data_IF_166954223123
#
_entry.id   IF_166954223123
#
_cell.length_a   1.000
_cell.length_b   1.000
_cell.length_c   1.000
_cell.angle_alpha   90.00
_cell.angle_beta   90.00
_cell.angle_gamma   90.00
#
_symmetry.space_group_name_H-M   'P 1'
#
loop_
_entity.id
_entity.type
_entity.pdbx_description
1 polymer ?
#
# COMPACT_ATOMS: atom_id res chain seq x y z
N UNK A 1 13.31 -9.32 -2.84
CA UNK A 1 13.47 -8.75 -2.22
C UNK A 1 13.03 -7.02 -2.45
N UNK A 2 12.43 -6.30 -1.88
CA UNK A 2 11.97 -4.99 -1.80
C UNK A 2 12.93 -3.79 -1.63
N UNK A 3 13.06 -3.11 -2.45
CA UNK A 3 13.72 -1.58 -2.38
C UNK A 3 13.87 -0.59 -3.73
N UNK A 4 13.99 0.32 -2.69
CA UNK A 4 13.75 1.96 -3.59
C UNK A 4 14.57 2.07 -4.83
N UNK A 5 13.72 2.04 -5.94
CA UNK A 5 14.62 2.95 -7.36
C UNK A 5 15.02 3.99 -7.33
N UNK A 6 16.06 4.55 -7.79
CA UNK A 6 16.52 6.11 -8.01
C UNK A 6 15.85 6.10 -9.31
N UNK A 7 15.11 7.47 -9.68
CA UNK A 7 14.74 7.57 -10.95
C UNK A 7 13.55 7.53 -11.64
N UNK A 8 12.70 6.55 -10.90
CA UNK A 8 11.50 5.69 -11.46
C UNK A 8 10.50 7.40 -11.56
N UNK A 9 9.97 7.05 -12.81
CA UNK A 9 8.68 8.23 -12.90
C UNK A 9 7.60 7.63 -11.79
N UNK A 10 6.68 8.16 -11.36
CA UNK A 10 5.57 7.75 -10.41
C UNK A 10 4.67 8.32 -11.07
N UNK A 11 3.80 6.90 -12.17
CA UNK A 11 2.67 7.47 -13.41
C UNK A 11 1.47 6.35 -13.11
N UNK A 12 1.69 5.67 -11.71
CA UNK A 12 0.49 5.41 -11.38
C UNK A 12 -0.08 6.29 -10.15
N UNK A 13 -1.29 6.48 -10.15
CA UNK A 13 -2.20 7.51 -9.09
C UNK A 13 -2.00 7.01 -7.74
N UNK A 14 -3.10 5.92 -7.99
CA UNK A 14 -3.88 5.10 -6.39
C UNK A 14 -3.27 3.98 -6.93
N UNK A 15 -2.86 3.05 -6.12
CA UNK A 15 -2.85 1.70 -6.66
C UNK A 15 -3.11 0.56 -5.61
N UNK A 16 -3.91 -0.85 -5.50
CA UNK A 16 -3.89 -1.79 -4.98
C UNK A 16 -3.43 -2.68 -5.67
N UNK A 17 -2.59 -3.81 -5.14
CA UNK A 17 -1.92 -4.81 -5.19
C UNK A 17 -2.60 -6.04 -4.26
N UNK A 18 -3.49 -7.11 -4.70
CA UNK A 18 -4.30 -7.86 -3.52
C UNK A 18 -5.64 -8.53 -4.16
N UNK A 19 -6.14 -9.03 -3.54
CA UNK A 19 -7.38 -10.25 -3.78
C UNK A 19 -8.98 -9.67 -3.57
N UNK A 20 -9.80 -9.83 -3.97
CA UNK A 20 -11.39 -9.32 -3.63
C UNK A 20 -11.72 -10.35 -1.91
N UNK A 21 -10.85 -9.91 -1.35
CA UNK A 21 -11.21 -10.27 0.33
C UNK A 21 -11.94 -9.02 1.36
N UNK A 22 -13.06 -9.78 1.96
CA UNK A 22 -13.67 -8.83 2.87
C UNK A 22 -14.54 -7.88 2.35
N UNK A 23 -14.29 -6.47 2.67
CA UNK A 23 -15.39 -5.33 2.50
C UNK A 23 -14.21 -4.68 1.28
N UNK A 24 -13.42 -5.34 1.14
CA UNK A 24 -12.49 -4.40 0.04
C UNK A 24 -13.12 -4.17 -1.56
N UNK A 25 -14.78 -5.28 -1.78
CA UNK A 25 -15.79 -4.83 -2.94
C UNK A 25 -15.91 -3.51 -2.61
N UNK A 26 -16.95 -3.56 -1.81
CA UNK A 26 -17.83 -1.94 -1.56
C UNK A 26 -16.71 -1.04 -1.14
N UNK A 27 -15.48 -1.45 -0.92
CA UNK A 27 -14.52 -0.29 -0.42
C UNK A 27 -14.08 0.68 -1.60
N UNK A 28 -13.70 -0.29 -2.47
CA UNK A 28 -13.05 0.04 -3.69
C UNK A 28 -14.21 0.86 -5.00
N UNK A 29 -15.54 -0.24 -4.79
CA UNK A 29 -16.41 0.31 -5.36
C UNK A 29 -16.57 2.11 -5.32
N UNK A 30 -17.13 1.96 -4.15
CA UNK A 30 -17.23 3.42 -3.11
C UNK A 30 -16.07 4.78 -3.11
N UNK A 31 -14.73 3.92 -3.07
CA UNK A 31 -13.78 5.19 -3.40
C UNK A 31 -13.72 5.82 -4.82
N UNK A 32 -14.12 4.52 -5.69
CA UNK A 32 -14.02 4.67 -7.36
C UNK A 32 -14.77 5.57 -7.80
N UNK A 33 -15.95 5.63 -7.41
CA UNK A 33 -17.38 6.38 -7.53
C UNK A 33 -16.45 8.18 -6.83
N UNK A 34 -15.56 8.36 -5.92
CA UNK A 34 -15.03 9.35 -5.09
C UNK A 34 -14.35 9.90 -5.65
N UNK A 35 -13.74 9.20 -6.64
CA UNK A 35 -12.12 10.33 -6.52
C UNK A 35 -11.89 10.53 -8.62
N UNK A 36 -11.29 11.61 -8.34
CA UNK A 36 -11.25 11.75 -10.07
C UNK A 36 -9.69 10.69 -10.48
N UNK A 37 -8.81 10.36 -9.53
CA UNK A 37 -7.30 10.26 -10.08
C UNK A 37 -8.05 8.75 -10.49
N UNK A 38 -7.21 8.06 -10.99
CA UNK A 38 -6.78 6.42 -11.69
C UNK A 38 -6.40 5.54 -10.57
N UNK A 39 -7.30 4.38 -10.46
CA UNK A 39 -7.07 3.22 -9.46
C UNK A 39 -6.55 2.35 -10.07
N UNK A 40 -5.13 1.38 -9.83
CA UNK A 40 -4.70 0.70 -10.37
C UNK A 40 -5.04 -0.44 -9.87
N UNK A 41 -5.51 -1.63 -10.10
CA UNK A 41 -5.60 -2.77 -9.15
C UNK A 41 -4.55 -4.04 -10.04
N UNK A 42 -4.24 -4.73 -9.34
CA UNK A 42 -3.40 -5.66 -9.73
C UNK A 42 -3.87 -6.90 -9.02
N UNK A 43 -4.71 -7.77 -9.54
CA UNK A 43 -5.13 -8.90 -9.47
C UNK A 43 -6.25 -9.86 -10.26
N UNK A 44 -6.00 -10.65 -11.08
CA UNK A 44 -6.92 -11.32 -12.17
C UNK A 44 -8.45 -11.82 -11.86
N UNK A 45 -8.51 -11.67 -10.43
CA UNK A 45 -9.84 -12.10 -9.07
C UNK A 45 -10.25 -10.81 -9.46
N UNK A 46 -10.04 -9.51 -9.61
CA UNK A 46 -10.66 -8.39 -9.51
C UNK A 46 -11.65 -8.18 -10.96
N UNK A 47 -11.22 -9.35 -12.00
CA UNK A 47 -12.04 -8.75 -13.56
C UNK A 47 -13.59 -9.54 -13.45
N UNK A 48 -14.09 -10.60 -12.14
CA UNK A 48 -15.66 -10.52 -12.09
C UNK A 48 -16.17 -9.41 -11.10
N UNK A 49 -15.28 -8.87 -10.80
CA UNK A 49 -16.37 -7.21 -10.16
C UNK A 49 -15.69 -6.11 -11.32
N UNK A 50 -15.59 -6.23 -12.56
CA UNK A 50 -15.30 -5.03 -13.19
C UNK A 50 -16.46 -4.09 -13.80
N UNK A 51 -17.64 -4.54 -13.09
CA UNK A 51 -19.14 -4.29 -14.22
C UNK A 51 -19.08 -3.45 -12.54
N UNK A 52 -18.90 -3.36 -11.41
CA UNK A 52 -19.00 -2.80 -10.39
C UNK A 52 -18.19 -1.68 -10.11
N UNK A 53 -17.30 -1.84 -10.34
CA UNK A 53 -16.37 -1.16 -10.38
C UNK A 53 -16.13 0.22 -11.53
N UNK A 54 -16.17 -0.26 -12.55
CA UNK A 54 -16.12 0.69 -13.71
C UNK A 54 -17.50 1.49 -14.06
N UNK A 55 -18.37 1.57 -13.23
CA UNK A 55 -19.23 2.91 -13.62
C UNK A 55 -18.24 4.19 -13.95
N UNK A 56 -17.44 4.41 -13.24
CA UNK A 56 -16.78 5.49 -13.43
C UNK A 56 -15.05 4.61 -14.35
N UNK A 57 -14.32 5.57 -15.35
CA UNK A 57 -13.25 5.10 -16.38
C UNK A 57 -12.44 5.30 -15.90
N UNK A 58 -12.01 5.40 -14.48
CA UNK A 58 -11.13 5.39 -14.08
C UNK A 58 -10.34 4.37 -13.00
N UNK A 59 -10.60 2.93 -13.39
CA UNK A 59 -10.61 1.90 -12.80
C UNK A 59 -9.50 1.34 -14.00
N UNK A 60 -8.13 0.63 -13.47
CA UNK A 60 -7.65 -0.08 -14.34
C UNK A 60 -7.65 -1.21 -13.65
N UNK A 61 -7.73 -2.92 -13.77
CA UNK A 61 -7.61 -4.09 -13.20
C UNK A 61 -6.40 -4.74 -14.38
N UNK A 62 -5.35 -5.10 -13.62
CA UNK A 62 -4.25 -5.80 -14.26
C UNK A 62 -3.97 -7.40 -13.75
N UNK A 63 -3.31 -7.76 -14.53
CA UNK A 63 -2.96 -8.91 -13.78
C UNK A 63 -2.12 -9.26 -12.50
N UNK A 64 -2.28 -10.17 -11.90
CA UNK A 64 -1.68 -10.56 -10.48
C UNK A 64 -0.04 -10.35 -11.26
N UNK A 65 0.75 -9.86 -9.96
CA UNK A 65 2.50 -9.32 -10.56
C UNK A 65 3.18 -10.00 -9.59
N UNK A 66 4.12 -10.47 -9.82
CA UNK A 66 5.36 -10.88 -8.28
C UNK A 66 6.82 -10.26 -8.50
N UNK A 67 7.18 -10.34 -7.89
CA UNK A 67 8.94 -10.33 -8.52
C UNK A 67 9.13 -8.94 -8.41
N UNK A 68 9.78 -9.01 -9.32
CA UNK A 68 10.52 -7.73 -9.78
C UNK A 68 9.18 -6.61 -10.66
N UNK A 69 8.47 -7.49 -11.05
CA UNK A 69 7.03 -6.18 -11.58
C UNK A 69 6.33 -6.00 -10.49
N UNK A 70 6.16 -6.75 -9.37
CA UNK A 70 5.48 -6.26 -8.00
C UNK A 70 6.10 -4.57 -7.76
N UNK A 71 7.59 -5.04 -7.46
CA UNK A 71 8.39 -4.02 -7.43
C UNK A 71 8.27 -2.87 -7.89
N UNK A 72 8.52 -2.90 -9.50
CA UNK A 72 8.53 -2.24 -10.08
C UNK A 72 7.04 -0.94 -9.70
N UNK A 73 5.88 -1.80 -9.83
CA UNK A 73 4.54 -1.01 -9.80
C UNK A 73 4.67 -0.18 -8.43
N UNK A 74 5.12 -0.91 -7.59
CA UNK A 74 5.01 -0.25 -6.14
C UNK A 74 5.52 0.82 -6.02
N UNK A 75 7.27 0.97 -6.75
CA UNK A 75 7.81 2.32 -6.86
C UNK A 75 7.49 3.08 -7.89
N UNK A 76 6.73 3.15 -9.08
CA UNK A 76 5.73 3.65 -9.56
C UNK A 76 4.38 4.04 -8.96
N UNK A 77 4.12 3.57 -8.09
CA UNK A 77 2.52 3.91 -7.53
C UNK A 77 3.17 5.88 -6.27
N UNK A 78 2.34 6.63 -6.58
CA UNK A 78 2.09 7.72 -6.14
C UNK A 78 1.40 7.67 -4.50
N UNK A 79 0.22 6.89 -4.74
CA UNK A 79 -0.30 6.40 -3.46
C UNK A 79 -0.92 4.98 -3.43
N UNK A 80 0.07 3.85 -2.16
CA UNK A 80 -0.15 2.36 -2.28
C UNK A 80 -1.12 2.22 -1.17
N UNK A 81 -2.40 1.42 -1.56
CA UNK A 81 -3.68 1.00 -0.59
C UNK A 81 -3.03 0.32 0.44
N UNK A 82 -3.14 0.12 1.68
CA UNK A 82 -2.73 -1.26 2.30
C UNK A 82 -3.87 -1.71 3.11
N UNK A 83 -4.55 -2.91 3.04
CA UNK A 83 -6.00 -3.21 3.93
C UNK A 83 -5.24 -4.67 4.42
N UNK A 84 -5.78 -4.85 5.87
CA UNK A 84 -5.72 -5.85 7.11
C UNK A 84 -6.65 -6.81 6.59
N UNK A 85 -6.47 -7.80 6.56
CA UNK A 85 -7.53 -9.33 6.44
C UNK A 85 -8.50 -9.71 7.47
N UNK A 86 -9.60 -9.72 7.59
CA UNK A 86 -10.59 -9.80 9.02
C UNK A 86 -10.61 -11.03 9.26
N UNK A 87 -10.84 -11.76 8.05
CA UNK A 87 -10.47 -13.26 8.62
C UNK A 87 -9.73 -13.76 9.07
N UNK A 88 -8.78 -13.44 9.22
CA UNK A 88 -7.40 -13.77 9.64
C UNK A 88 -7.04 -12.80 10.96
N UNK A 89 -7.73 -11.76 11.59
CA UNK A 89 -7.47 -10.41 12.57
C UNK A 89 -5.94 -10.56 12.46
N UNK A 90 -5.58 -10.26 11.27
CA UNK A 90 -4.23 -9.77 11.14
C UNK A 90 -4.16 -7.82 11.64
N UNK A 91 -3.69 -7.69 12.26
CA UNK A 91 -2.96 -6.14 13.07
C UNK A 91 -2.25 -5.63 12.38
N UNK A 92 -1.31 -6.49 11.11
CA UNK A 92 -0.49 -5.90 10.24
C UNK A 92 -0.45 -6.42 9.17
N UNK A 93 0.03 -6.17 7.91
CA UNK A 93 0.67 -6.17 6.73
C UNK A 93 1.75 -6.43 6.50
N UNK A 94 2.33 -7.51 5.90
CA UNK A 94 3.72 -7.14 5.26
C UNK A 94 3.58 -6.42 4.39
N UNK A 95 2.82 -6.14 3.37
CA UNK A 95 2.91 -5.51 2.28
C UNK A 95 3.11 -4.00 3.02
N UNK A 96 2.98 -3.37 4.07
CA UNK A 96 3.19 -2.44 4.73
C UNK A 96 4.76 -2.06 4.90
N UNK A 97 5.77 -3.14 5.09
CA UNK A 97 6.57 -2.59 5.15
C UNK A 97 7.30 -2.93 3.59
N UNK A 98 6.70 -3.65 2.68
CA UNK A 98 7.21 -4.35 1.31
C UNK A 98 7.34 -2.48 0.60
N UNK A 99 5.76 -1.79 0.58
CA UNK A 99 5.40 -0.75 -0.05
C UNK A 99 6.38 0.21 0.97
N UNK A 100 6.94 0.64 1.87
CA UNK A 100 8.12 1.64 2.47
C UNK A 100 8.95 0.69 2.18
N UNK A 101 10.15 -0.18 2.22
CA UNK A 101 11.53 -0.48 1.35
C UNK A 101 10.92 0.11 0.19
N UNK A 102 10.31 0.22 -0.41
CA UNK A 102 10.11 0.54 -1.84
C UNK A 102 10.34 1.78 -2.00
N UNK A 103 9.76 2.47 -0.48
CA UNK A 103 10.31 3.87 -0.98
C UNK A 103 9.08 4.88 -1.74
N UNK A 104 7.76 3.90 -1.01
CA UNK A 104 6.09 4.21 -2.28
C UNK A 104 5.51 4.93 -0.73
N UNK A 105 4.45 5.62 -0.82
CA UNK A 105 3.46 6.39 0.06
C UNK A 105 2.97 5.37 0.81
N UNK A 106 2.70 4.76 2.03
CA UNK A 106 1.81 4.20 2.31
C UNK A 106 0.54 4.84 3.09
N UNK A 107 -0.47 4.54 2.28
CA UNK A 107 -2.24 4.51 2.87
C UNK A 107 -2.71 3.27 3.46
N UNK A 108 -3.01 2.86 4.36
CA UNK A 108 -3.37 1.99 5.05
C UNK A 108 -4.17 1.86 5.71
N UNK A 109 -5.44 0.99 6.12
CA UNK A 109 -6.25 0.52 7.11
C UNK A 109 -5.43 0.92 8.42
N UNK A 110 -6.33 1.44 9.19
CA UNK A 110 -5.85 1.47 10.86
C UNK A 110 -5.74 0.62 11.45
N UNK A 111 -4.45 0.27 12.16
CA UNK A 111 -4.65 -0.73 13.42
C UNK A 111 -3.67 -0.30 14.39
N UNK A 112 -3.64 -0.72 15.90
CA UNK A 112 -3.13 0.02 17.07
C UNK A 112 -1.49 -0.88 16.94
N UNK A 113 -1.49 -1.79 16.26
CA UNK A 113 -0.44 -2.81 16.15
C UNK A 113 0.85 -2.41 15.05
N UNK A 114 -0.14 -2.00 13.51
CA UNK A 114 0.41 -1.38 12.78
C UNK A 114 1.37 0.16 12.87
N UNK A 115 0.38 0.99 13.77
CA UNK A 115 1.40 2.36 14.39
C UNK A 115 2.44 2.24 15.16
N UNK A 116 2.81 0.88 15.68
CA UNK A 116 3.93 0.34 16.48
C UNK A 116 5.26 0.38 15.66
N UNK A 117 4.74 0.36 14.24
CA UNK A 117 6.43 0.19 13.82
C UNK A 117 5.72 1.11 12.66
N UNK A 118 4.80 2.07 12.23
CA UNK A 118 5.19 3.25 11.34
C UNK A 118 4.54 4.55 12.22
N UNK A 119 4.93 5.52 12.47
CA UNK A 119 4.22 7.15 13.04
C UNK A 119 2.86 7.01 12.01
N UNK A 120 1.85 7.06 12.66
CA UNK A 120 0.55 7.86 11.75
C UNK A 120 1.69 9.22 11.56
N UNK A 121 0.48 9.86 9.89
CA UNK A 121 1.19 11.15 9.56
C UNK A 121 2.87 11.31 9.46
N UNK A 122 3.93 9.95 9.86
CA UNK A 122 4.73 10.64 9.43
C UNK A 122 5.55 9.77 9.03
N UNK A 123 5.70 8.80 8.74
CA UNK A 123 5.77 6.96 8.16
C UNK A 123 5.07 6.25 7.68
N UNK A 124 3.89 6.37 7.27
CA UNK A 124 2.66 6.25 7.16
C UNK A 124 1.63 7.16 7.38
N UNK A 125 0.19 7.01 6.46
CA UNK A 125 -1.14 7.31 6.59
C UNK A 125 -1.73 6.69 6.95
N UNK A 126 -3.29 6.42 7.54
CA UNK A 126 -3.76 5.52 7.72
C UNK A 126 -5.11 5.96 7.72
N UNK A 127 -6.34 4.99 7.32
CA UNK A 127 -7.43 5.33 7.78
C UNK A 127 -8.35 4.36 8.24
N UNK A 128 -9.73 5.12 8.69
CA UNK A 128 -10.52 3.76 9.57
C UNK A 128 -11.49 3.43 8.44
N UNK A 129 -12.37 4.29 7.51
CA UNK A 129 -13.10 4.15 6.24
C UNK A 129 -12.85 4.94 5.05
N UNK A 130 -14.13 4.56 4.06
CA UNK A 130 -13.93 5.23 2.44
C UNK A 130 -13.61 6.60 2.77
N UNK A 131 -14.42 7.40 3.53
CA UNK A 131 -14.78 9.01 3.72
C UNK A 131 -13.06 9.08 3.49
N UNK A 132 -12.54 8.98 4.90
CA UNK A 132 -11.20 9.23 5.51
C UNK A 132 -9.78 8.89 4.58
N UNK A 133 -10.52 7.64 3.51
CA UNK A 133 -8.99 7.58 2.47
C UNK A 133 -9.23 8.33 1.47
N UNK A 134 -10.64 9.12 1.60
CA UNK A 134 -11.24 9.41 0.02
C UNK A 134 -10.37 10.71 0.38
N UNK A 135 -10.64 11.54 1.44
CA UNK A 135 -10.13 12.88 2.08
C UNK A 135 -8.65 12.82 1.54
N UNK A 136 -7.88 11.90 2.39
CA UNK A 136 -6.46 11.37 2.01
C UNK A 136 -5.81 11.36 0.61
N UNK A 137 -6.57 10.75 -0.23
CA UNK A 137 -5.76 10.80 -1.18
C UNK A 137 -6.02 11.74 -1.95
N UNK A 138 -7.04 12.70 -1.88
CA UNK A 138 -7.14 14.04 -2.60
C UNK A 138 -6.15 15.10 -1.97
N UNK A 139 -6.26 14.59 -0.57
CA UNK A 139 -4.90 15.57 0.47
C UNK A 139 -3.41 15.37 -0.46
N UNK A 140 -3.34 14.12 -0.35
CA UNK A 140 -1.68 14.19 -1.06
C UNK A 140 -1.74 13.91 -2.10
N UNK A 141 -2.58 13.91 -3.04
CA UNK A 141 -2.15 14.33 -4.33
C UNK A 141 -1.84 15.54 -4.86
N UNK A 142 -2.78 16.14 -4.04
CA UNK A 142 -2.56 17.69 -3.69
C UNK A 142 -1.20 18.33 -3.44
N UNK A 143 -0.75 17.71 -2.45
CA UNK A 143 0.30 17.72 -1.51
C UNK A 143 1.83 17.07 -1.79
N UNK A 144 2.32 16.83 -3.15
CA UNK A 144 3.29 16.01 -3.58
C UNK A 144 4.85 16.09 -2.70
N UNK A 145 4.77 17.13 -2.36
CA UNK A 145 5.81 17.50 -1.19
C UNK A 145 5.52 17.12 0.31
N UNK A 146 5.00 16.89 0.39
CA UNK A 146 4.57 16.31 1.94
C UNK A 146 4.27 14.40 1.97
N UNK A 147 3.76 14.58 1.16
CA UNK A 147 3.94 13.31 0.69
C UNK A 147 5.09 12.52 0.03
N UNK A 148 6.14 12.95 -0.45
CA UNK A 148 7.09 12.77 -0.78
C UNK A 148 8.36 12.81 1.31
N UNK A 149 7.72 13.15 1.61
CA UNK A 149 8.85 13.44 3.27
C UNK A 149 8.23 12.62 3.93
N UNK A 150 7.14 12.17 3.86
CA UNK A 150 6.11 10.99 4.41
C UNK A 150 6.96 9.12 3.42
N UNK A 151 6.65 9.35 2.80
CA UNK A 151 7.45 8.42 1.52
C UNK A 151 9.13 7.89 2.32
N UNK A 152 9.91 9.26 2.48
CA UNK A 152 11.39 9.10 2.72
C UNK A 152 11.59 8.64 4.31
N UNK A 153 10.67 9.18 5.12
CA UNK A 153 9.96 8.64 6.54
C UNK A 153 10.21 7.42 6.53
N UNK A 154 9.35 7.03 6.13
CA UNK A 154 8.71 5.53 6.30
C UNK A 154 9.82 4.53 5.68
N UNK A 155 10.37 4.88 4.42
CA UNK A 155 11.62 4.20 3.86
C UNK A 155 12.66 3.75 4.83
N UNK A 156 13.12 5.25 5.61
CA UNK A 156 14.39 5.18 6.86
C UNK A 156 14.18 4.27 7.98
N UNK A 157 12.05 4.26 8.43
CA UNK A 157 12.16 3.95 9.33
C UNK A 157 11.50 1.93 8.79
N UNK A 158 11.64 1.83 7.76
CA UNK A 158 12.15 -0.12 7.55
C UNK A 158 13.54 -0.61 7.21
N UNK A 159 14.18 0.31 7.20
CA UNK A 159 15.53 -0.03 6.85
C UNK A 159 16.04 0.05 8.73
N UNK A 160 15.87 1.17 9.69
CA UNK A 160 15.95 1.18 11.29
C UNK A 160 15.34 0.15 11.98
N UNK A 161 14.17 -0.79 11.22
CA UNK A 161 13.28 -1.81 11.95
C UNK A 161 13.95 -3.36 11.21
N UNK A 162 14.87 -3.18 10.39
CA UNK A 162 15.97 -4.20 9.87
C UNK A 162 15.21 -5.58 9.78
N UNK A 163 13.83 -5.29 9.31
CA UNK A 163 12.86 -6.37 9.22
C UNK A 163 13.55 -7.68 7.64
N UNK A 164 14.56 -7.54 7.51
CA UNK A 164 15.21 -8.55 6.41
C UNK A 164 15.22 -9.74 6.72
N UNK A 165 14.99 -10.56 6.37
CA UNK A 165 14.90 -12.27 6.13
C UNK A 165 16.47 -13.02 6.63
N UNK A 166 17.06 -12.10 6.52
CA UNK A 166 18.52 -12.27 7.08
C UNK A 166 18.67 -12.35 8.48
N UNK A 167 18.66 -10.83 8.66
CA UNK A 167 18.80 -10.58 10.41
C UNK A 167 17.50 -11.10 11.15
N UNK A 168 16.35 -11.87 10.34
CA UNK A 168 15.41 -12.53 11.47
C UNK A 168 16.16 -13.93 12.05
N UNK A 169 16.94 -14.52 10.34
CA UNK A 169 17.03 -15.52 10.94
C UNK A 169 18.52 -15.79 11.60
N UNK A 170 19.47 -15.07 11.66
CA UNK A 170 20.68 -14.69 12.17
C UNK A 170 20.12 -14.45 14.15
N UNK A 171 18.93 -13.61 14.24
CA UNK A 171 18.69 -13.58 15.45
C UNK A 171 17.90 -14.61 15.93
N UNK A 172 17.03 -15.94 15.23
CA UNK A 172 16.79 -17.26 15.34
C UNK A 172 17.88 -18.06 15.73
N UNK A 173 18.66 -18.14 15.42
CA UNK A 173 19.63 -18.33 15.14
C UNK A 173 20.76 -18.91 16.24
N UNK A 174 21.11 -17.34 16.79
CA UNK A 174 21.45 -16.96 17.69
C UNK A 174 21.41 -17.19 19.20
N UNK A 175 19.78 -17.45 19.51
CA UNK A 175 19.04 -18.18 20.18
C UNK A 175 18.86 -19.44 20.58
N UNK A 176 19.23 -20.39 19.48
CA UNK A 176 19.21 -21.53 19.43
C UNK A 176 20.75 -22.35 20.09
N UNK A 177 21.91 -21.64 19.35
CA UNK A 177 23.42 -22.22 20.14
C UNK A 177 23.60 -21.47 20.48
#
# INVERSE_FOLDING_TARGET
>A
IHFKESNIKKDLDVTFIGTPHDQRIEFLCELSNNISMTINIFSTEWRKFKSQLSKNANVNISNSIYGNDYRQVINRSRIMLGFMTQSNIDEYSRRSFEISACGSFLLSQRSTFQKRFFRENKEAVYFDDVTECIDKINYFMDHPKERKIIELAGYRRVKELNFNNEYLLKRILDKII
#
